data_IF_420142383223
#
_entry.id   IF_420142383223
#
_cell.length_a   1.000
_cell.length_b   1.000
_cell.length_c   1.000
_cell.angle_alpha   90.00
_cell.angle_beta   90.00
_cell.angle_gamma   90.00
#
_symmetry.space_group_name_H-M   'P 1'
#
loop_
_entity.id
_entity.type
_entity.pdbx_description
1 polymer ?
#
# COMPACT_ATOMS: atom_id res chain seq x y z
N UNK A 1 -21.91 29.90 -44.70
CA UNK A 1 -21.46 30.06 -43.13
C UNK A 1 -20.81 28.65 -42.28
N UNK A 2 -21.67 27.67 -42.52
CA UNK A 2 -21.49 26.54 -41.37
C UNK A 2 -20.39 25.51 -41.64
N UNK A 3 -19.74 25.49 -43.15
CA UNK A 3 -18.53 24.64 -43.18
C UNK A 3 -17.31 24.78 -42.13
N UNK A 4 -17.24 26.62 -42.09
CA UNK A 4 -15.53 27.16 -41.12
C UNK A 4 -16.01 26.69 -39.44
N UNK A 5 -17.84 26.48 -39.18
CA UNK A 5 -17.34 26.51 -37.77
C UNK A 5 -17.37 25.19 -37.30
N UNK A 6 -17.77 24.23 -38.18
CA UNK A 6 -17.31 22.72 -37.46
C UNK A 6 -16.23 22.69 -37.42
N UNK A 7 -15.11 23.02 -38.21
CA UNK A 7 -13.66 22.38 -38.38
C UNK A 7 -12.79 23.38 -36.95
N UNK A 8 -13.65 24.45 -36.63
CA UNK A 8 -12.94 25.13 -35.39
C UNK A 8 -13.43 24.14 -34.08
N UNK A 9 -14.59 23.28 -34.04
CA UNK A 9 -14.93 22.96 -33.00
C UNK A 9 -13.83 21.95 -32.99
N UNK A 10 -13.75 21.06 -33.87
CA UNK A 10 -12.74 19.57 -34.06
C UNK A 10 -11.47 20.06 -33.59
N UNK A 11 -10.56 21.28 -34.03
CA UNK A 11 -9.35 22.01 -33.43
C UNK A 11 -9.30 21.81 -32.32
N UNK A 12 -10.30 22.15 -31.25
CA UNK A 12 -10.52 22.74 -29.77
C UNK A 12 -10.64 21.32 -28.60
N UNK A 13 -10.96 20.14 -29.62
CA UNK A 13 -11.17 18.71 -28.62
C UNK A 13 -9.87 18.19 -29.02
N UNK A 14 -8.65 18.60 -29.65
CA UNK A 14 -6.82 17.77 -29.24
C UNK A 14 -6.37 18.23 -28.66
N UNK A 15 -6.78 19.29 -27.55
CA UNK A 15 -5.66 19.93 -26.47
C UNK A 15 -5.78 19.62 -24.96
N UNK A 16 -6.75 18.64 -25.05
CA UNK A 16 -7.10 17.88 -23.46
C UNK A 16 -6.66 16.40 -23.62
N UNK A 17 -5.41 16.18 -23.84
CA UNK A 17 -4.28 14.91 -23.43
C UNK A 17 -3.32 15.68 -22.07
N UNK A 18 -4.19 15.41 -21.77
CA UNK A 18 -3.58 15.84 -19.74
C UNK A 18 -2.67 14.28 -19.69
N UNK A 19 -1.36 14.56 -19.69
CA UNK A 19 -0.46 13.37 -19.15
C UNK A 19 -1.15 13.12 -18.00
N UNK A 20 -1.63 12.03 -17.67
CA UNK A 20 -2.50 10.98 -16.66
C UNK A 20 -0.79 10.55 -16.42
N UNK A 21 -0.18 11.53 -15.24
CA UNK A 21 1.54 10.81 -14.51
C UNK A 21 0.93 9.77 -13.77
N UNK A 22 0.71 8.53 -14.31
CA UNK A 22 0.67 7.17 -14.01
C UNK A 22 1.43 6.71 -12.51
N UNK A 23 1.06 6.78 -11.52
CA UNK A 23 1.96 6.58 -10.21
C UNK A 23 2.59 5.22 -10.58
N UNK A 24 3.94 5.34 -10.16
CA UNK A 24 4.41 4.27 -10.25
C UNK A 24 4.05 3.18 -9.06
N UNK A 25 4.06 1.96 -9.41
CA UNK A 25 3.67 1.04 -8.92
C UNK A 25 5.37 0.00 -8.58
N UNK A 26 5.22 -0.86 -7.00
CA UNK A 26 6.64 -1.65 -7.52
C UNK A 26 6.19 -2.87 -8.53
N UNK A 27 7.21 -3.02 -9.29
CA UNK A 27 7.19 -4.42 -9.85
C UNK A 27 6.77 -5.61 -9.03
N UNK A 28 6.54 -6.47 -9.49
CA UNK A 28 6.83 -7.94 -9.37
C UNK A 28 6.27 -8.89 -10.81
N UNK A 29 6.86 -10.36 -10.15
CA UNK A 29 6.38 -11.10 -11.37
C UNK A 29 5.42 -11.81 -10.83
N UNK A 30 4.13 -12.21 -12.00
CA UNK A 30 2.95 -12.74 -12.09
C UNK A 30 3.13 -14.31 -12.00
N UNK A 31 3.01 -14.70 -10.89
CA UNK A 31 2.94 -16.45 -10.92
C UNK A 31 1.61 -17.07 -11.07
N UNK A 32 0.86 -16.72 -11.10
CA UNK A 32 -0.86 -16.82 -11.32
C UNK A 32 -1.68 -16.08 -11.51
N UNK A 33 -2.78 -16.23 -12.23
CA UNK A 33 -3.79 -14.90 -12.32
C UNK A 33 -5.04 -15.79 -12.91
N UNK A 34 -5.95 -15.58 -11.75
CA UNK A 34 -7.42 -15.86 -12.15
C UNK A 34 -7.79 -14.99 -11.60
N UNK A 35 -8.60 -13.92 -12.45
CA UNK A 35 -9.57 -12.89 -11.47
C UNK A 35 -10.57 -13.25 -10.65
N UNK A 36 -11.31 -12.71 -9.48
CA UNK A 36 -10.08 -11.59 -8.70
C UNK A 36 -8.84 -12.04 -8.00
N UNK A 37 -8.12 -12.91 -8.49
CA UNK A 37 -6.93 -13.34 -7.19
C UNK A 37 -5.67 -13.45 -8.22
N UNK A 38 -4.71 -13.05 -7.98
CA UNK A 38 -3.32 -13.40 -8.30
C UNK A 38 -2.08 -13.68 -6.99
N UNK A 39 -1.33 -14.75 -7.63
CA UNK A 39 -0.21 -14.82 -6.88
C UNK A 39 1.02 -14.41 -7.47
N UNK A 40 1.65 -13.54 -6.66
CA UNK A 40 2.95 -12.03 -7.14
C UNK A 40 3.84 -12.45 -6.29
N UNK A 41 5.41 -12.52 -6.87
CA UNK A 41 6.53 -12.40 -6.29
C UNK A 41 6.90 -10.82 -6.47
N UNK A 42 7.50 -10.15 -4.94
CA UNK A 42 7.68 -8.97 -5.26
C UNK A 42 9.40 -9.40 -4.97
N UNK A 43 10.14 -8.42 -5.85
CA UNK A 43 11.77 -8.39 -5.26
C UNK A 43 11.90 -7.78 -4.11
N UNK A 44 13.16 -7.04 -3.73
CA UNK A 44 13.39 -6.54 -2.61
C UNK A 44 13.04 -5.16 -3.24
N UNK A 45 12.23 -4.31 -1.54
CA UNK A 45 11.95 -3.21 -2.10
C UNK A 45 12.07 -2.33 -0.89
N UNK A 46 11.85 -1.01 -0.98
CA UNK A 46 12.12 0.07 0.07
C UNK A 46 10.82 0.89 0.66
N UNK A 47 10.97 0.92 1.77
CA UNK A 47 9.91 1.60 2.49
C UNK A 47 9.94 2.59 3.43
N UNK A 48 8.91 3.36 3.21
CA UNK A 48 8.71 4.68 4.54
C UNK A 48 7.92 4.13 5.23
N UNK A 49 8.09 3.89 6.32
CA UNK A 49 7.17 2.95 7.25
C UNK A 49 7.24 3.41 8.86
N UNK A 50 5.83 3.70 9.47
CA UNK A 50 5.41 4.29 10.66
C UNK A 50 4.86 3.51 11.53
N UNK A 51 4.44 3.57 12.23
CA UNK A 51 4.15 3.00 13.87
C UNK A 51 3.05 3.88 14.24
N UNK A 52 1.85 3.53 14.32
CA UNK A 52 0.52 4.48 14.96
C UNK A 52 -0.80 3.50 15.65
N UNK A 53 -0.52 4.08 17.02
CA UNK A 53 -1.46 3.83 17.34
C UNK A 53 -3.16 4.08 17.69
N UNK A 54 -3.95 3.35 17.92
CA UNK A 54 -5.46 3.86 17.83
C UNK A 54 -6.46 3.18 17.22
N UNK A 55 -7.76 3.68 16.91
CA UNK A 55 -8.71 2.77 16.18
C UNK A 55 -8.09 3.30 14.32
N UNK A 56 -8.47 2.31 13.39
CA UNK A 56 -7.47 2.22 12.04
C UNK A 56 -7.66 2.88 11.43
N UNK A 57 -9.00 3.69 11.27
CA UNK A 57 -9.07 4.92 10.60
C UNK A 57 -8.18 6.07 10.75
N UNK A 58 -8.19 6.45 12.10
CA UNK A 58 -7.09 7.46 12.55
C UNK A 58 -5.30 7.17 12.89
N UNK A 59 -5.08 6.05 12.60
CA UNK A 59 -3.80 5.44 12.58
C UNK A 59 -3.39 5.74 11.30
N UNK A 60 -4.48 5.00 11.00
CA UNK A 60 -4.30 5.42 9.16
C UNK A 60 -4.30 7.00 8.55
N UNK A 61 -4.77 7.56 9.11
CA UNK A 61 -5.20 8.63 8.48
C UNK A 61 -3.76 9.70 9.58
N UNK A 62 -3.53 9.45 10.54
CA UNK A 62 -2.01 10.19 10.82
C UNK A 62 -1.06 8.97 10.46
N UNK A 63 -0.81 8.48 10.26
CA UNK A 63 0.31 7.80 9.20
C UNK A 63 0.85 7.91 8.09
N UNK A 64 -0.40 8.12 7.21
CA UNK A 64 -0.31 9.13 6.04
C UNK A 64 0.20 10.30 5.89
N UNK A 65 -0.35 11.26 6.80
CA UNK A 65 0.26 12.44 6.93
C UNK A 65 1.72 12.62 7.10
N UNK A 66 2.51 11.63 8.21
CA UNK A 66 3.53 11.75 8.38
C UNK A 66 4.32 11.31 7.09
N UNK A 67 4.33 10.17 6.63
CA UNK A 67 4.81 9.86 5.62
C UNK A 67 4.81 10.65 4.20
N UNK A 68 3.18 11.41 4.32
CA UNK A 68 3.58 12.44 3.10
C UNK A 68 4.34 13.55 3.56
N UNK A 69 4.38 14.34 4.53
CA UNK A 69 5.22 14.67 5.11
C UNK A 69 6.94 14.58 4.67
N UNK A 70 7.54 13.02 4.72
CA UNK A 70 8.71 13.13 4.51
C UNK A 70 8.81 13.14 2.95
N UNK A 71 7.87 12.14 2.23
CA UNK A 71 7.96 12.25 0.57
C UNK A 71 7.60 13.78 0.09
N UNK A 72 7.66 14.92 0.70
CA UNK A 72 7.04 16.20 0.06
C UNK A 72 8.31 16.89 0.85
N UNK A 73 9.15 16.57 1.28
CA UNK A 73 10.53 17.54 1.60
C UNK A 73 11.12 17.49 3.25
N UNK A 74 9.87 16.78 4.33
CA UNK A 74 10.17 16.94 5.12
C UNK A 74 11.49 15.52 5.96
N UNK A 75 12.40 16.34 5.19
CA UNK A 75 13.53 15.39 5.12
C UNK A 75 14.90 16.13 5.26
N UNK A 76 15.94 15.67 5.19
CA UNK A 76 17.41 16.41 5.28
C UNK A 76 17.77 17.08 4.24
N UNK A 77 17.11 16.66 3.39
CA UNK A 77 17.93 17.50 1.72
C UNK A 77 16.64 18.36 1.33
N UNK A 78 15.39 18.27 2.41
CA UNK A 78 14.21 19.35 1.48
C UNK A 78 13.96 18.49 -0.23
N UNK A 79 13.95 17.22 -0.02
CA UNK A 79 13.61 17.03 -1.66
C UNK A 79 12.13 16.46 -1.47
N UNK A 80 11.62 16.18 -2.63
CA UNK A 80 10.62 16.02 -2.78
C UNK A 80 10.65 14.26 -3.07
N UNK A 81 9.70 13.49 -3.17
CA UNK A 81 10.07 12.34 -3.76
C UNK A 81 8.51 11.65 -4.32
N UNK A 82 8.58 11.71 -5.28
CA UNK A 82 7.43 10.61 -5.68
C UNK A 82 6.65 9.78 -5.22
N UNK A 83 5.28 10.54 -4.83
CA UNK A 83 4.44 9.53 -4.37
C UNK A 83 4.60 7.85 -5.15
N UNK A 84 4.38 6.77 -4.65
CA UNK A 84 3.95 5.60 -5.21
C UNK A 84 2.69 4.69 -4.96
N UNK A 85 1.92 4.21 -5.67
CA UNK A 85 0.91 3.05 -5.05
C UNK A 85 1.51 1.92 -5.00
N UNK A 86 1.38 0.85 -4.33
CA UNK A 86 -0.06 1.28 -3.02
C UNK A 86 0.20 1.86 -1.75
N UNK A 87 -0.33 2.69 -1.21
CA UNK A 87 -0.06 2.94 0.57
C UNK A 87 -0.55 1.29 1.02
N UNK A 88 0.13 0.47 1.92
CA UNK A 88 0.61 -0.70 2.47
C UNK A 88 -0.18 -0.52 4.00
N UNK A 89 -1.05 -0.86 4.40
CA UNK A 89 -1.88 -0.80 5.80
C UNK A 89 -1.45 -2.25 6.36
N UNK A 90 -1.17 -2.05 7.13
CA UNK A 90 -1.14 -3.81 8.52
C UNK A 90 -1.12 -3.46 9.70
N UNK A 91 -1.88 -4.75 10.40
CA UNK A 91 -1.77 -4.14 11.93
C UNK A 91 -0.52 -4.60 11.95
N UNK A 92 -0.17 -4.05 13.29
CA UNK A 92 1.65 -4.29 14.08
C UNK A 92 1.50 -5.55 14.63
N UNK A 93 2.54 -6.44 14.50
CA UNK A 93 2.34 -7.61 15.21
C UNK A 93 2.23 -7.64 16.56
N UNK A 94 1.80 -8.36 17.71
CA UNK A 94 1.77 -8.36 18.88
C UNK A 94 2.99 -8.88 19.53
N UNK A 95 3.85 -8.33 19.48
CA UNK A 95 5.52 -9.13 19.64
C UNK A 95 4.97 -9.71 21.44
N UNK A 96 4.46 -10.95 21.55
CA UNK A 96 4.72 -11.33 22.87
C UNK A 96 6.28 -11.61 23.54
N UNK A 97 6.52 -10.57 23.77
CA UNK A 97 7.72 -11.08 24.44
C UNK A 97 7.47 -11.44 26.11
N UNK A 98 8.03 -13.03 25.67
CA UNK A 98 7.79 -13.97 27.22
C UNK A 98 8.54 -13.56 27.98
N UNK A 99 7.67 -12.35 29.01
CA UNK A 99 8.28 -12.22 30.49
C UNK A 99 8.02 -13.05 31.56
N UNK A 100 8.92 -13.18 32.85
CA UNK A 100 8.81 -13.79 33.79
C UNK A 100 8.37 -12.94 34.66
N UNK A 101 7.44 -12.74 35.24
CA UNK A 101 6.44 -12.30 36.41
C UNK A 101 6.86 -11.16 37.20
N UNK A 102 6.68 -10.21 37.93
CA UNK A 102 5.25 -9.63 37.85
C UNK A 102 5.10 -8.53 37.34
N UNK A 103 4.18 -8.27 35.81
CA UNK A 103 4.53 -6.71 35.81
C UNK A 103 2.74 -6.52 35.12
N UNK A 104 2.77 -4.89 35.99
CA UNK A 104 0.77 -4.40 35.65
C UNK A 104 1.50 -4.45 34.09
N UNK A 105 0.39 -5.04 33.81
CA UNK A 105 -0.59 -5.09 32.43
C UNK A 105 -1.17 -3.80 31.94
N UNK A 106 -0.59 -2.97 31.28
CA UNK A 106 -1.17 -2.06 30.24
C UNK A 106 -0.99 -2.82 28.57
N UNK A 107 -2.11 -3.13 28.28
CA UNK A 107 -2.22 -3.74 27.28
C UNK A 107 -2.02 -2.71 26.11
N UNK A 108 -0.78 -2.48 25.49
CA UNK A 108 -0.30 -1.52 24.58
C UNK A 108 -1.71 -1.76 23.10
N UNK A 109 -2.38 -0.84 22.72
CA UNK A 109 -3.45 -0.90 21.60
C UNK A 109 -2.70 -1.88 20.62
N UNK A 110 -2.89 -2.47 20.09
CA UNK A 110 -2.47 -3.10 18.29
C UNK A 110 -2.61 -1.99 17.41
N UNK A 111 -1.01 -1.49 17.72
CA UNK A 111 -0.93 -0.41 16.60
C UNK A 111 -0.86 -0.66 14.60
N UNK A 112 -1.11 0.34 14.18
CA UNK A 112 -1.13 0.30 12.71
C UNK A 112 0.57 0.22 12.19
N UNK A 113 0.33 -0.74 11.51
CA UNK A 113 2.00 0.22 10.57
C UNK A 113 1.21 -0.17 9.29
N UNK A 114 1.79 1.63 8.85
CA UNK A 114 1.56 2.06 7.26
C UNK A 114 2.72 2.38 6.22
N UNK A 115 2.84 1.93 5.43
CA UNK A 115 3.82 1.83 4.43
C UNK A 115 3.79 3.07 3.28
N UNK A 116 4.63 3.11 2.84
CA UNK A 116 5.10 4.14 1.25
C UNK A 116 6.17 3.12 0.67
N UNK A 117 5.55 2.89 0.01
CA UNK A 117 7.04 2.01 -0.72
C UNK A 117 7.45 3.07 -0.92
N UNK A 118 9.15 3.23 -1.53
CA UNK A 118 9.78 4.09 -2.40
C UNK A 118 9.81 3.73 -3.71
N UNK A 119 10.13 4.72 -4.50
CA UNK A 119 10.58 4.79 -5.97
C UNK A 119 11.62 3.61 -6.72
N UNK A 120 11.76 2.64 -7.28
CA UNK A 120 12.69 2.11 -7.80
C UNK A 120 13.93 2.80 -7.72
N UNK A 121 14.17 3.65 -8.41
CA UNK A 121 15.42 4.60 -8.61
C UNK A 121 15.89 4.82 -7.14
N UNK A 122 15.61 4.38 -6.50
CA UNK A 122 16.09 4.90 -4.64
C UNK A 122 16.90 3.72 -4.22
N UNK A 123 17.93 3.82 -3.34
CA UNK A 123 18.59 2.95 -2.21
C UNK A 123 18.23 3.24 -0.94
N UNK A 124 18.67 2.81 -0.23
CA UNK A 124 18.61 3.38 1.08
C UNK A 124 19.72 4.26 1.34
N UNK A 125 20.73 4.33 0.91
CA UNK A 125 22.09 5.11 0.94
C UNK A 125 21.83 6.42 -0.20
N UNK A 126 20.51 6.59 -1.16
CA UNK A 126 20.04 7.60 -1.63
C UNK A 126 18.87 8.60 -1.31
N UNK A 127 18.31 7.54 -0.67
CA UNK A 127 17.33 8.26 0.18
C UNK A 127 17.67 9.08 1.30
N UNK A 128 16.83 10.40 1.54
CA UNK A 128 17.16 11.83 1.89
C UNK A 128 16.83 11.00 3.27
N UNK A 129 17.52 11.09 4.71
CA UNK A 129 16.76 10.87 6.41
C UNK A 129 15.88 11.79 6.58
N UNK A 130 14.63 10.62 7.14
CA UNK A 130 13.82 11.04 7.63
C UNK A 130 13.89 12.64 8.82
N UNK A 131 13.57 13.76 8.48
CA UNK A 131 12.67 14.84 9.90
C UNK A 131 12.38 14.06 10.89
N UNK A 132 11.63 13.72 10.74
CA UNK A 132 10.60 12.83 11.80
C UNK A 132 10.66 11.93 12.06
N UNK A 133 11.12 11.59 13.35
CA UNK A 133 12.15 10.44 13.83
C UNK A 133 10.94 8.98 14.04
N UNK A 134 9.86 8.99 14.02
CA UNK A 134 9.08 8.23 13.56
C UNK A 134 8.74 7.65 12.75
N UNK A 135 9.42 8.68 11.45
CA UNK A 135 9.44 7.65 9.97
C UNK A 135 10.89 6.87 9.85
N UNK A 136 10.17 5.43 9.71
CA UNK A 136 11.89 4.90 9.38
C UNK A 136 11.77 4.36 7.69
N UNK A 137 12.99 4.14 7.78
CA UNK A 137 13.63 3.34 6.23
C UNK A 137 13.65 1.69 6.09
N UNK A 138 13.41 1.26 5.88
CA UNK A 138 13.29 -0.12 6.02
C UNK A 138 13.35 -1.15 4.62
N UNK A 139 14.74 -1.90 4.69
CA UNK A 139 14.48 -3.13 3.57
C UNK A 139 13.37 -4.07 3.71
N UNK A 140 12.55 -4.29 2.86
CA UNK A 140 11.84 -5.12 2.53
C UNK A 140 12.33 -6.46 1.92
N UNK A 141 12.51 -7.68 2.39
CA UNK A 141 13.03 -8.59 1.76
C UNK A 141 12.22 -9.49 0.68
N UNK A 142 12.71 -10.15 -0.48
CA UNK A 142 11.60 -10.43 -1.13
C UNK A 142 10.73 -11.23 -0.91
N UNK A 143 9.39 -11.61 -1.49
CA UNK A 143 8.26 -11.96 -0.97
C UNK A 143 7.15 -12.27 -1.57
N UNK A 144 6.71 -13.50 -1.32
CA UNK A 144 5.48 -13.95 -2.41
C UNK A 144 3.92 -13.63 -1.30
N UNK A 145 2.93 -12.50 -2.29
CA UNK A 145 1.97 -12.52 -1.83
C UNK A 145 0.69 -13.34 -2.70
N UNK A 146 -0.27 -13.84 -2.15
CA UNK A 146 -1.54 -14.21 -2.59
C UNK A 146 -2.21 -12.56 -2.38
N UNK A 147 -2.69 -11.85 -3.56
CA UNK A 147 -4.04 -11.03 -3.40
C UNK A 147 -5.33 -11.35 -4.38
N UNK A 148 -6.55 -10.77 -3.47
CA UNK A 148 -7.36 -10.55 -4.07
C UNK A 148 -7.97 -8.90 -4.49
N UNK A 149 -8.02 -8.63 -5.67
CA UNK A 149 -8.28 -7.29 -5.83
C UNK A 149 -9.89 -7.44 -6.01
N UNK A 150 -10.42 -5.85 -5.80
CA UNK A 150 -11.74 -5.29 -5.50
C UNK A 150 -11.82 -3.93 -5.69
N UNK A 151 -13.33 -3.73 -5.97
CA UNK A 151 -13.29 -2.30 -5.70
C UNK A 151 -14.38 -1.76 -4.95
N UNK A 152 -14.12 -0.15 -4.77
CA UNK A 152 -15.09 0.27 -3.63
C UNK A 152 -14.72 1.24 -2.38
N UNK A 153 -15.89 1.80 -1.75
CA UNK A 153 -15.27 2.06 -0.30
C UNK A 153 -14.79 0.61 0.24
N UNK A 154 -13.94 1.24 1.64
CA UNK A 154 -13.40 -0.10 2.16
C UNK A 154 -13.30 0.60 3.41
N UNK A 155 -14.31 -0.78 4.34
CA UNK A 155 -14.12 -0.13 5.86
C UNK A 155 -13.52 -2.06 6.15
N UNK A 156 -13.75 -2.18 7.63
CA UNK A 156 -13.34 -3.55 8.10
C UNK A 156 -13.54 -4.81 7.94
N UNK A 157 -15.74 -4.27 7.80
CA UNK A 157 -16.03 -5.58 7.21
C UNK A 157 -15.91 -5.75 5.99
N UNK A 158 -15.32 -5.31 5.33
CA UNK A 158 -15.19 -5.51 3.64
C UNK A 158 -13.66 -6.48 3.78
N UNK A 159 -12.72 -5.47 4.83
CA UNK A 159 -11.24 -6.06 4.89
C UNK A 159 -11.63 -7.91 5.10
N UNK A 160 -12.75 -7.46 6.10
CA UNK A 160 -12.54 -9.09 6.58
C UNK A 160 -13.19 -10.00 5.86
N UNK A 161 -14.33 -9.33 5.05
CA UNK A 161 -14.91 -10.30 3.65
C UNK A 161 -14.00 -10.47 2.81
N UNK A 162 -13.23 -9.94 2.30
CA UNK A 162 -11.89 -10.22 1.07
C UNK A 162 -10.79 -10.83 2.00
N UNK A 163 -10.50 -11.07 3.12
CA UNK A 163 -9.69 -11.72 3.99
C UNK A 163 -10.05 -12.98 3.98
N UNK A 164 -11.25 -13.23 4.26
CA UNK A 164 -12.46 -14.84 3.94
C UNK A 164 -12.03 -15.35 2.64
N UNK A 165 -12.54 -14.54 1.60
CA UNK A 165 -12.36 -15.04 0.38
C UNK A 165 -11.47 -15.60 0.13
N UNK A 166 -10.26 -14.65 0.41
CA UNK A 166 -8.48 -15.19 0.12
C UNK A 166 -8.21 -16.25 0.95
N UNK A 167 -8.61 -16.42 1.93
CA UNK A 167 -8.42 -17.57 2.51
C UNK A 167 -8.75 -18.89 1.78
N UNK A 168 -9.95 -18.55 1.95
CA UNK A 168 -10.67 -19.93 0.76
C UNK A 168 -10.13 -20.30 -0.14
N UNK A 169 -9.67 -19.29 -0.93
CA UNK A 169 -8.71 -19.39 -2.21
C UNK A 169 -7.64 -19.83 -2.47
N UNK A 170 -6.82 -19.74 -0.80
CA UNK A 170 -5.60 -20.39 -0.49
C UNK A 170 -5.83 -21.74 0.10
N UNK A 171 -6.83 -22.24 0.40
CA UNK A 171 -6.96 -23.44 1.17
C UNK A 171 -7.39 -24.09 -0.36
N UNK A 172 -8.01 -23.79 -0.92
CA UNK A 172 -8.05 -24.71 -2.43
C UNK A 172 -6.86 -24.90 -3.57
N UNK A 173 -6.09 -23.86 -3.21
CA UNK A 173 -4.34 -24.30 -4.05
C UNK A 173 -3.95 -24.84 -2.97
N UNK A 174 -3.93 -25.08 -1.94
CA UNK A 174 -3.55 -25.62 -1.00
C UNK A 174 -1.97 -24.94 -0.63
N UNK A 175 -2.16 -23.76 -0.81
CA UNK A 175 -1.10 -23.31 -0.40
C UNK A 175 -0.98 -22.51 0.98
N UNK A 176 -0.38 -22.12 1.90
CA UNK A 176 0.74 -21.68 3.21
C UNK A 176 0.47 -20.67 2.97
N UNK A 177 -0.30 -18.93 3.98
CA UNK A 177 -0.31 -18.13 4.12
C UNK A 177 0.40 -18.06 5.76
N UNK A 178 0.99 -16.41 5.86
CA UNK A 178 1.72 -16.47 6.73
C UNK A 178 1.26 -14.44 7.57
N UNK A 179 1.31 -14.00 8.87
CA UNK A 179 0.65 -13.22 8.84
C UNK A 179 -0.21 -13.19 9.18
N UNK A 180 -0.59 -11.51 8.99
CA UNK A 180 -1.60 -10.86 9.03
C UNK A 180 -2.18 -10.23 8.20
N UNK A 181 -3.63 -10.08 7.58
CA UNK A 181 -3.64 -9.54 6.27
C UNK A 181 -3.34 -8.29 6.56
N UNK A 182 -2.60 -7.89 4.77
CA UNK A 182 -2.35 -5.94 4.32
C UNK A 182 -3.47 -5.54 3.56
N UNK A 183 -4.30 -4.64 3.65
CA UNK A 183 -4.58 -3.62 2.74
C UNK A 183 -3.59 -2.96 2.08
N UNK A 184 -3.93 -3.19 0.65
CA UNK A 184 -3.28 -1.76 -0.61
C UNK A 184 -4.46 -1.28 -1.05
N UNK A 185 -4.10 -0.13 -0.76
CA UNK A 185 -4.96 1.44 -1.87
C UNK A 185 -3.94 1.69 -2.40
N UNK A 186 -4.66 1.62 -3.79
CA UNK A 186 -4.26 2.21 -5.14
C UNK A 186 -4.40 3.78 -5.39
N UNK A 187 -5.49 4.05 -5.31
CA UNK A 187 -6.37 5.39 -5.84
C UNK A 187 -6.50 6.57 -4.71
N UNK A 188 -6.31 7.80 -5.06
CA UNK A 188 -6.24 9.26 -4.29
C UNK A 188 -7.72 9.09 -4.17
N UNK A 189 -8.30 9.98 -2.77
CA UNK A 189 -9.37 10.01 -2.07
C UNK A 189 -10.16 10.94 -3.41
N UNK A 190 -10.06 10.98 -4.08
CA UNK A 190 -10.84 11.68 -5.21
C UNK A 190 -11.25 10.96 -5.94
N UNK A 191 -10.81 10.01 -6.40
CA UNK A 191 -11.22 8.83 -7.36
C UNK A 191 -12.58 8.26 -7.33
N UNK A 192 -13.44 8.44 -7.70
CA UNK A 192 -14.97 7.89 -8.08
C UNK A 192 -14.62 6.41 -7.14
N UNK A 193 -15.56 6.14 -6.11
CA UNK A 193 -15.56 4.47 -5.35
C UNK A 193 -15.85 3.78 -5.67
N UNK A 194 -16.30 3.36 -7.31
CA UNK A 194 -16.57 2.21 -7.88
C UNK A 194 -15.81 1.93 -8.98
N UNK A 195 -14.37 3.12 -9.08
CA UNK A 195 -13.30 3.08 -10.13
C UNK A 195 -12.06 2.80 -9.03
N UNK A 196 -11.74 2.79 -7.79
CA UNK A 196 -10.79 2.75 -6.61
C UNK A 196 -10.42 1.19 -6.71
N UNK A 197 -9.48 0.89 -7.27
CA UNK A 197 -8.61 -0.40 -6.60
C UNK A 197 -8.03 -0.49 -5.36
N UNK A 198 -8.37 -1.63 -5.26
CA UNK A 198 -8.03 -2.01 -3.31
C UNK A 198 -7.67 -3.53 -3.22
N UNK A 199 -6.81 -3.68 -2.69
CA UNK A 199 -6.39 -5.31 -2.72
C UNK A 199 -6.06 -5.85 -1.40
N UNK A 200 -6.92 -6.86 -1.12
CA UNK A 200 -6.25 -7.61 0.01
C UNK A 200 -5.16 -8.65 0.16
N UNK A 201 -4.32 -8.47 0.52
CA UNK A 201 -2.93 -9.67 0.57
C UNK A 201 -2.47 -10.29 1.45
N UNK A 202 -2.08 -11.49 1.14
CA UNK A 202 -1.71 -12.41 2.58
C UNK A 202 -0.35 -13.37 1.71
N UNK A 203 0.46 -12.81 2.69
CA UNK A 203 2.05 -13.09 2.60
C UNK A 203 2.01 -14.78 2.44
N UNK A 204 2.57 -15.48 1.77
CA UNK A 204 3.01 -17.17 1.48
C UNK A 204 3.83 -17.53 1.85
N UNK A 205 3.94 -18.63 2.97
CA UNK A 205 5.81 -19.31 2.69
C UNK A 205 6.58 -19.12 1.25
N UNK A 206 7.89 -18.85 1.71
CA UNK A 206 8.88 -19.15 1.00
C UNK A 206 8.31 -20.52 0.14
N UNK A 207 8.39 -20.83 -1.27
CA UNK A 207 8.88 -22.01 -2.04
C UNK A 207 9.96 -23.17 -1.65
N UNK A 208 9.70 -24.21 -1.23
CA UNK A 208 10.61 -24.91 -1.20
C UNK A 208 11.49 -25.21 -1.67
#
# INVERSE_FOLDING_TARGET
MTRKLLLCLFSLLSLLTGVVMATEEPSYTSIFQEAPFEIRQYPALIAAEVTVSGARSEAVSAGFRLLAGYIFGGNTRKQSINMTAPVIQNESPNEKIAMTAPVVQNPDPAGWVIRFIMPASYTLETLPTPNEPKVRLVALPPKRFVVVRFSGLVDDSDVEQQTAVLRAFIAKQQLTAIGAPSLARYDPPWTLWFLRRNEVMLELTPAN
#
